data_IF_157454196779
#
_entry.id   IF_157454196779
#
_cell.length_a   1.000
_cell.length_b   1.000
_cell.length_c   1.000
_cell.angle_alpha   90.00
_cell.angle_beta   90.00
_cell.angle_gamma   90.00
#
_symmetry.space_group_name_H-M   'P 1'
#
loop_
_entity.id
_entity.type
_entity.pdbx_description
1 polymer ?
#
# COMPACT_ATOMS: atom_id res chain seq x y z
N UNK A 1 36.50 9.05 -19.88
CA UNK A 1 36.15 8.04 -20.84
C UNK A 1 34.55 8.38 -21.63
N UNK A 2 35.40 8.66 -22.62
CA UNK A 2 33.72 9.12 -23.67
C UNK A 2 33.26 8.12 -24.16
N UNK A 3 31.87 7.43 -24.03
CA UNK A 3 31.67 6.61 -24.22
C UNK A 3 31.30 7.49 -25.57
N UNK A 4 31.64 6.74 -27.12
CA UNK A 4 31.41 7.09 -28.62
C UNK A 4 29.95 6.47 -29.16
N UNK A 5 28.87 6.72 -28.48
CA UNK A 5 27.50 6.28 -29.50
C UNK A 5 27.50 6.78 -30.45
N UNK A 6 27.32 5.84 -31.66
CA UNK A 6 26.81 6.25 -33.09
C UNK A 6 25.86 6.80 -33.36
N UNK A 7 26.11 7.74 -34.16
CA UNK A 7 24.66 9.06 -34.80
C UNK A 7 23.66 7.97 -35.20
N UNK A 8 23.70 7.29 -35.50
CA UNK A 8 22.72 6.01 -36.08
C UNK A 8 22.02 5.58 -34.47
N UNK A 9 23.08 5.13 -33.22
CA UNK A 9 21.77 4.57 -32.39
C UNK A 9 21.35 6.19 -31.54
N UNK A 10 22.07 7.08 -31.69
CA UNK A 10 21.39 7.73 -30.66
C UNK A 10 20.41 8.25 -31.64
N UNK A 11 19.75 8.37 -33.07
CA UNK A 11 18.77 8.50 -34.00
C UNK A 11 17.52 7.98 -33.29
N UNK A 12 18.13 6.49 -33.50
CA UNK A 12 17.19 5.44 -33.24
C UNK A 12 16.93 5.82 -31.79
N UNK A 13 17.68 6.21 -30.91
CA UNK A 13 17.01 5.99 -29.32
C UNK A 13 16.02 6.86 -29.17
N UNK A 14 16.27 7.86 -29.89
CA UNK A 14 15.47 9.54 -30.30
C UNK A 14 13.33 8.90 -30.52
N UNK A 15 13.89 8.03 -31.60
CA UNK A 15 12.68 7.67 -32.48
C UNK A 15 11.84 6.58 -31.32
N UNK A 16 12.12 5.49 -30.67
CA UNK A 16 11.91 4.97 -29.66
C UNK A 16 11.16 5.69 -28.63
N UNK A 17 11.79 6.60 -28.09
CA UNK A 17 11.73 7.65 -27.37
C UNK A 17 10.23 8.33 -27.68
N UNK A 18 9.69 8.88 -28.62
CA UNK A 18 8.76 9.55 -29.03
C UNK A 18 7.77 8.13 -29.54
N UNK A 19 8.26 7.41 -29.60
CA UNK A 19 7.18 5.90 -29.60
C UNK A 19 6.59 5.48 -28.44
N UNK A 20 7.42 5.45 -27.36
CA UNK A 20 6.83 4.64 -26.41
C UNK A 20 6.19 6.15 -25.23
N UNK A 21 6.58 7.17 -25.64
CA UNK A 21 5.97 8.67 -25.07
C UNK A 21 4.37 8.24 -25.76
N UNK A 22 4.12 8.42 -27.19
CA UNK A 22 2.81 7.97 -27.69
C UNK A 22 2.10 6.88 -27.25
N UNK A 23 2.68 5.82 -27.14
CA UNK A 23 2.03 4.91 -26.82
C UNK A 23 1.14 5.32 -25.29
N UNK A 24 2.12 5.96 -23.82
CA UNK A 24 1.29 6.10 -22.85
C UNK A 24 0.67 7.25 -22.69
N UNK A 25 1.00 8.05 -23.35
CA UNK A 25 -0.17 9.45 -23.54
C UNK A 25 -1.63 8.21 -23.80
N UNK A 26 -1.73 7.78 -25.11
CA UNK A 26 -2.83 7.16 -25.29
C UNK A 26 -3.45 5.94 -24.21
N UNK A 27 -2.18 5.14 -23.74
CA UNK A 27 -2.76 4.50 -22.17
C UNK A 27 -3.40 5.24 -21.33
N UNK A 28 -2.59 6.71 -20.97
CA UNK A 28 -3.36 7.17 -19.95
C UNK A 28 -4.89 8.11 -20.71
N UNK A 29 -5.09 8.29 -21.71
CA UNK A 29 -5.99 8.39 -22.44
C UNK A 29 -7.12 8.08 -22.49
N UNK A 30 -6.73 6.63 -22.96
CA UNK A 30 -7.86 5.04 -22.38
C UNK A 30 -8.23 5.44 -21.52
N UNK A 31 -7.55 5.33 -20.12
CA UNK A 31 -7.94 5.17 -18.67
C UNK A 31 -8.79 6.46 -18.36
N UNK A 32 -8.43 7.34 -18.83
CA UNK A 32 -9.10 8.84 -18.67
C UNK A 32 -10.68 8.00 -19.01
N UNK A 33 -10.80 7.86 -19.82
CA UNK A 33 -12.16 8.22 -20.92
C UNK A 33 -12.81 7.32 -20.11
N UNK A 34 -12.51 5.50 -20.15
CA UNK A 34 -12.97 4.27 -19.45
C UNK A 34 -13.37 4.53 -18.10
N UNK A 35 -12.71 5.40 -17.04
CA UNK A 35 -12.24 5.45 -16.29
C UNK A 35 -13.58 6.41 -14.78
N UNK A 36 -13.28 7.48 -15.93
CA UNK A 36 -13.84 9.18 -15.49
C UNK A 36 -12.70 9.92 -14.69
N UNK A 37 -12.12 11.31 -14.92
CA UNK A 37 -11.26 11.76 -14.60
C UNK A 37 -11.40 11.59 -13.22
N UNK A 38 -12.24 12.41 -11.91
CA UNK A 38 -12.01 11.63 -10.68
C UNK A 38 -12.03 10.59 -10.58
N UNK A 39 -11.88 9.31 -11.05
CA UNK A 39 -11.78 7.82 -10.76
C UNK A 39 -10.22 7.39 -10.62
N UNK A 40 -9.92 7.78 -11.76
CA UNK A 40 -8.78 7.82 -12.14
C UNK A 40 -7.30 8.19 -11.41
N UNK A 41 -7.87 9.51 -11.13
CA UNK A 41 -7.28 10.40 -10.33
C UNK A 41 -7.16 9.79 -8.93
N UNK A 42 -7.99 9.12 -8.23
CA UNK A 42 -8.07 8.85 -7.04
C UNK A 42 -6.83 7.75 -6.47
N UNK A 43 -6.50 7.13 -8.09
CA UNK A 43 -5.47 5.71 -7.58
C UNK A 43 -4.17 6.47 -7.70
N UNK A 44 -3.90 6.23 -6.69
CA UNK A 44 -1.95 6.47 -6.54
C UNK A 44 -1.06 6.50 -7.32
N UNK A 45 -1.30 4.71 -8.09
CA UNK A 45 -0.63 4.50 -9.28
C UNK A 45 -1.07 5.33 -10.40
N UNK A 46 -2.10 5.80 -10.10
CA UNK A 46 -2.77 6.29 -11.66
C UNK A 46 -2.33 7.65 -11.30
N UNK A 47 -1.96 8.35 -10.66
CA UNK A 47 -1.74 9.86 -10.17
C UNK A 47 0.14 9.61 -10.76
N UNK A 48 1.06 8.80 -9.96
CA UNK A 48 2.00 8.27 -10.88
C UNK A 48 2.51 8.16 -12.38
N UNK A 49 1.37 7.44 -13.13
CA UNK A 49 1.27 7.49 -14.31
C UNK A 49 1.20 8.38 -14.80
N UNK A 50 0.65 9.37 -14.35
CA UNK A 50 -0.07 10.49 -15.39
C UNK A 50 1.19 11.46 -15.03
N UNK A 51 2.00 11.59 -14.00
CA UNK A 51 3.07 12.01 -13.60
C UNK A 51 4.08 11.85 -14.56
N UNK A 52 4.42 10.77 -14.77
CA UNK A 52 5.56 9.94 -15.70
C UNK A 52 5.08 10.72 -17.23
N UNK A 53 4.01 11.09 -18.01
CA UNK A 53 3.08 10.71 -18.74
C UNK A 53 4.04 12.50 -19.06
N UNK A 54 3.30 13.40 -18.07
CA UNK A 54 3.65 14.53 -18.36
C UNK A 54 5.08 15.46 -18.40
N UNK A 55 5.87 14.72 -17.47
CA UNK A 55 7.36 14.96 -17.22
C UNK A 55 7.93 14.28 -18.63
N UNK A 56 7.75 13.40 -18.73
CA UNK A 56 7.86 12.81 -20.47
C UNK A 56 7.68 13.89 -21.60
N UNK A 57 6.11 14.32 -21.57
CA UNK A 57 5.97 15.49 -22.53
C UNK A 57 7.03 16.47 -22.46
N UNK A 58 6.77 16.94 -21.43
CA UNK A 58 7.85 18.32 -20.89
C UNK A 58 9.30 18.45 -21.21
N UNK A 59 9.65 17.05 -20.74
CA UNK A 59 10.99 16.66 -21.38
C UNK A 59 11.39 15.68 -22.91
N UNK A 60 10.57 15.80 -23.71
CA UNK A 60 10.59 15.93 -24.89
C UNK A 60 10.66 17.47 -25.45
N UNK A 61 9.62 18.11 -25.04
CA UNK A 61 9.34 19.57 -25.42
C UNK A 61 10.64 20.50 -25.14
N UNK A 62 11.42 20.37 -23.87
CA UNK A 62 12.49 21.38 -23.67
C UNK A 62 13.97 20.69 -24.35
N UNK A 63 14.03 19.45 -25.13
CA UNK A 63 14.76 19.23 -25.66
C UNK A 63 14.81 19.30 -27.37
N UNK A 64 13.41 20.10 -27.76
CA UNK A 64 13.54 20.16 -29.17
C UNK A 64 13.39 21.60 -29.12
N UNK A 65 13.21 23.24 -28.03
CA UNK A 65 13.05 24.58 -27.60
C UNK A 65 14.53 24.60 -27.31
N UNK A 66 15.21 24.05 -27.58
CA UNK A 66 16.82 23.84 -26.97
C UNK A 66 17.26 24.11 -28.43
N UNK A 67 16.40 24.03 -29.85
CA UNK A 67 17.27 24.44 -31.16
C UNK A 67 17.00 25.44 -31.59
N UNK A 68 15.19 26.06 -31.48
CA UNK A 68 15.39 27.23 -32.09
C UNK A 68 15.28 28.44 -31.29
N UNK A 69 15.12 28.82 -29.72
CA UNK A 69 15.02 30.13 -29.60
C UNK A 69 15.22 30.69 -27.83
N UNK A 70 15.40 29.73 -27.46
CA UNK A 70 16.21 29.83 -25.62
C UNK A 70 17.07 29.46 -24.91
N UNK A 71 18.12 30.44 -24.87
CA UNK A 71 19.30 29.26 -24.14
C UNK A 71 18.34 28.73 -22.53
N UNK A 72 18.49 27.54 -22.65
CA UNK A 72 18.20 26.70 -21.31
C UNK A 72 19.49 26.40 -20.90
N UNK A 73 19.65 26.87 -19.30
CA UNK A 73 20.67 25.79 -18.52
C UNK A 73 20.99 24.66 -19.03
N UNK A 74 22.38 24.30 -18.82
CA UNK A 74 22.50 22.52 -19.70
C UNK A 74 22.34 21.49 -18.37
N UNK A 75 22.51 22.11 -17.34
CA UNK A 75 22.16 21.63 -16.26
C UNK A 75 20.65 21.11 -15.68
N UNK A 76 19.59 21.92 -16.53
CA UNK A 76 18.95 21.31 -16.45
C UNK A 76 18.25 20.33 -17.84
N UNK A 77 18.69 20.23 -18.89
CA UNK A 77 18.51 19.55 -19.83
C UNK A 77 19.07 18.26 -19.23
N UNK A 78 20.25 18.23 -18.42
CA UNK A 78 20.70 16.59 -18.03
C UNK A 78 20.14 16.00 -16.88
N UNK A 79 19.08 16.92 -15.60
CA UNK A 79 18.11 16.58 -14.98
C UNK A 79 17.03 15.84 -15.90
N UNK A 80 16.34 17.15 -16.57
CA UNK A 80 15.68 16.07 -17.46
C UNK A 80 15.78 15.18 -18.21
N UNK A 81 16.94 14.51 -18.62
CA UNK A 81 17.59 13.29 -19.42
C UNK A 81 17.42 12.25 -18.40
N UNK A 82 17.95 12.40 -17.04
CA UNK A 82 17.67 11.49 -16.03
C UNK A 82 16.20 11.17 -15.51
N UNK A 83 15.52 12.20 -15.69
CA UNK A 83 13.99 11.76 -15.31
C UNK A 83 13.35 10.69 -16.29
N UNK A 84 13.71 10.92 -17.60
CA UNK A 84 13.42 9.67 -17.80
C UNK A 84 13.54 8.01 -17.88
N UNK A 85 14.32 8.05 -16.62
CA UNK A 85 14.45 6.61 -15.78
C UNK A 85 13.02 6.76 -15.21
N UNK A 86 12.25 7.72 -14.34
CA UNK A 86 11.44 7.08 -14.16
C UNK A 86 10.07 6.72 -14.49
N UNK A 87 10.27 6.64 -16.17
CA UNK A 87 9.48 5.50 -16.66
C UNK A 87 9.58 3.94 -16.68
N UNK A 88 10.95 3.53 -15.70
CA UNK A 88 11.07 1.96 -15.81
C UNK A 88 10.07 2.21 -14.31
N UNK A 89 10.00 3.41 -13.46
CA UNK A 89 8.89 3.38 -12.47
C UNK A 89 7.69 2.31 -12.30
N UNK A 90 7.50 2.76 -13.96
CA UNK A 90 6.24 2.13 -14.48
C UNK A 90 5.99 0.71 -14.35
N UNK A 91 7.81 0.24 -14.38
CA UNK A 91 7.48 -1.95 -14.20
C UNK A 91 7.21 -1.96 -12.62
N UNK A 92 7.34 -0.80 -11.66
CA UNK A 92 7.09 -1.64 -10.32
C UNK A 92 5.63 -1.74 -10.03
N UNK A 93 4.58 -1.73 -10.68
CA UNK A 93 2.62 -1.60 -10.87
C UNK A 93 2.67 -2.89 -11.53
N UNK A 94 3.93 -3.09 -11.97
CA UNK A 94 3.30 -4.63 -12.52
C UNK A 94 3.74 -6.33 -12.01
N UNK A 95 4.93 -5.89 -10.83
CA UNK A 95 5.67 -6.59 -9.98
C UNK A 95 4.78 -6.70 -8.72
N UNK A 96 3.92 -7.36 -8.61
CA UNK A 96 2.78 -7.42 -6.98
C UNK A 96 3.73 -7.33 -6.02
N UNK A 97 5.05 -8.34 -6.15
CA UNK A 97 5.97 -8.77 -5.18
C UNK A 97 6.56 -7.18 -4.51
N UNK A 98 6.78 -6.49 -5.49
CA UNK A 98 7.76 -5.20 -5.56
C UNK A 98 6.59 -3.84 -4.47
N UNK A 99 5.48 -3.90 -5.32
CA UNK A 99 4.67 -3.00 -4.49
C UNK A 99 4.54 -3.47 -3.51
N UNK A 100 3.97 -4.73 -3.14
CA UNK A 100 3.44 -5.44 -1.47
C UNK A 100 4.95 -4.33 -0.55
N UNK A 101 5.72 -4.78 -0.74
CA UNK A 101 7.30 -4.02 -0.47
C UNK A 101 7.18 -2.94 0.14
N UNK A 102 6.85 -2.33 -1.03
CA UNK A 102 6.83 -0.67 -1.47
C UNK A 102 5.96 -0.20 -0.39
N UNK A 103 4.32 -0.89 -0.31
CA UNK A 103 3.10 -0.80 0.36
C UNK A 103 3.84 -0.84 2.38
N UNK A 104 4.52 -1.88 2.61
CA UNK A 104 4.80 -2.31 3.63
C UNK A 104 5.63 -0.81 3.97
N UNK A 105 6.94 -0.54 3.30
CA UNK A 105 7.61 0.56 3.80
C UNK A 105 6.90 1.63 3.75
N UNK A 106 5.86 2.21 2.93
CA UNK A 106 5.18 3.17 3.22
C UNK A 106 4.38 3.39 4.49
N UNK A 107 3.73 2.41 4.62
CA UNK A 107 3.33 2.42 6.46
C UNK A 107 4.20 2.42 7.48
N UNK A 108 5.33 2.02 6.89
CA UNK A 108 6.51 2.06 8.13
C UNK A 108 7.01 3.79 8.61
N UNK A 109 6.82 4.41 7.31
CA UNK A 109 7.57 6.00 6.88
C UNK A 109 7.01 6.53 8.04
N UNK A 110 5.93 6.84 8.43
CA UNK A 110 5.71 7.71 9.55
C UNK A 110 6.03 7.75 10.89
N UNK A 111 6.11 6.12 11.39
CA UNK A 111 6.48 6.13 12.87
C UNK A 111 8.44 6.38 12.90
N UNK A 112 8.99 6.28 11.61
CA UNK A 112 10.33 6.20 11.41
C UNK A 112 10.51 8.08 11.24
N UNK A 113 9.71 8.51 10.63
CA UNK A 113 9.76 10.10 10.45
C UNK A 113 9.87 11.12 11.60
N UNK A 114 8.80 10.31 12.77
CA UNK A 114 9.66 11.20 14.57
C UNK A 114 10.43 11.07 14.62
N UNK A 115 11.40 9.71 14.61
CA UNK A 115 12.89 9.65 15.24
C UNK A 115 13.48 10.19 14.09
N UNK A 116 12.89 10.71 12.87
CA UNK A 116 14.25 10.79 12.06
C UNK A 116 14.12 12.75 12.27
N UNK A 117 13.43 12.90 12.47
CA UNK A 117 13.29 14.67 13.04
C UNK A 117 14.07 14.89 14.26
N UNK A 118 14.15 14.21 15.49
CA UNK A 118 15.03 14.19 16.28
C UNK A 118 16.18 14.34 15.98
N UNK A 119 16.81 12.94 14.75
CA UNK A 119 18.13 12.92 14.21
C UNK A 119 18.52 13.96 13.34
N UNK A 120 17.45 14.91 12.46
CA UNK A 120 17.61 15.64 11.48
C UNK A 120 18.29 17.30 12.46
N UNK A 121 17.42 17.27 13.39
CA UNK A 121 17.24 18.16 14.61
C UNK A 121 19.00 18.52 15.36
N UNK A 122 19.46 17.11 16.11
CA UNK A 122 20.57 16.82 16.01
C UNK A 122 21.59 16.90 15.01
N UNK A 123 21.10 16.49 13.98
CA UNK A 123 22.31 17.30 12.73
C UNK A 123 22.62 18.59 12.51
N UNK A 124 21.45 19.36 12.65
CA UNK A 124 21.40 20.88 12.39
C UNK A 124 21.93 21.57 13.65
N UNK A 125 21.84 21.28 14.87
CA UNK A 125 22.74 21.85 16.11
C UNK A 125 24.11 21.59 16.03
N UNK A 126 24.56 20.05 15.36
CA UNK A 126 26.33 19.62 14.93
C UNK A 126 26.80 20.11 13.89
N UNK A 127 25.45 20.82 12.57
CA UNK A 127 25.95 21.27 11.50
C UNK A 127 26.60 22.51 11.65
N UNK A 128 25.83 23.42 12.57
CA UNK A 128 25.73 25.13 13.35
C UNK A 128 27.52 25.40 13.68
N UNK A 129 27.03 24.29 14.88
CA UNK A 129 28.51 24.03 15.87
C UNK A 129 29.73 23.89 14.81
N UNK A 130 29.24 22.95 14.25
CA UNK A 130 30.55 22.26 13.45
C UNK A 130 31.11 23.51 12.62
N UNK A 131 30.50 24.18 12.14
CA UNK A 131 30.87 25.53 11.04
C UNK A 131 31.76 26.85 11.83
N UNK A 132 30.82 27.19 12.97
CA UNK A 132 31.76 27.83 13.84
C UNK A 132 32.81 27.34 14.47
N UNK A 133 33.17 26.21 15.01
CA UNK A 133 34.56 25.23 15.02
C UNK A 133 35.40 25.24 14.41
N UNK A 134 34.80 24.73 13.29
CA UNK A 134 35.76 23.88 11.99
C UNK A 134 35.59 25.08 10.80
N UNK A 135 34.88 25.91 10.60
CA UNK A 135 34.56 26.73 9.23
C UNK A 135 36.19 26.92 8.60
N UNK A 136 37.18 27.93 9.47
CA UNK A 136 38.10 28.57 9.35
C UNK A 136 39.21 27.45 8.93
N UNK A 137 38.83 25.85 8.99
CA UNK A 137 40.69 24.83 9.16
C UNK A 137 40.24 24.64 6.98
N UNK A 138 41.93 24.56 6.78
CA UNK A 138 41.97 24.52 5.12
C UNK A 138 42.32 23.53 5.09
N UNK A 139 42.48 22.80 3.97
CA UNK A 139 42.92 21.42 3.68
C UNK A 139 43.75 22.23 1.80
N UNK A 140 44.76 21.90 2.27
CA UNK A 140 45.33 22.65 0.67
C UNK A 140 47.18 21.56 0.85
N UNK A 141 47.53 21.54 -0.73
CA UNK A 141 49.09 20.77 -0.73
C UNK A 141 49.66 20.66 0.61
N UNK A 142 49.73 22.41 0.91
CA UNK A 142 50.58 23.01 2.09
C UNK A 142 50.66 22.18 3.38
N UNK A 143 49.04 22.06 3.70
CA UNK A 143 48.55 21.46 5.05
C UNK A 143 47.75 20.04 4.31
N UNK A 144 48.17 18.71 4.32
CA UNK A 144 47.36 17.93 3.65
C UNK A 144 46.64 16.97 4.71
N UNK A 145 45.44 16.62 4.35
CA UNK A 145 44.37 16.21 4.67
C UNK A 145 44.24 14.96 4.23
N UNK A 146 43.78 13.76 5.64
CA UNK A 146 43.15 12.52 5.41
C UNK A 146 41.69 12.40 5.48
N UNK A 147 40.74 13.18 6.36
CA UNK A 147 39.56 13.26 5.84
C UNK A 147 38.57 14.05 5.53
N UNK A 148 40.00 15.40 5.64
CA UNK A 148 38.52 16.61 5.48
C UNK A 148 39.22 17.18 3.85
N UNK A 149 38.51 17.67 2.78
CA UNK A 149 38.75 17.64 1.36
C UNK A 149 37.82 18.76 0.92
N UNK A 150 37.83 18.86 -0.42
CA UNK A 150 36.76 19.39 -1.28
C UNK A 150 35.36 19.31 -1.09
N UNK A 151 35.27 17.79 -1.00
CA UNK A 151 33.52 17.51 -1.03
C UNK A 151 33.51 17.30 0.49
N UNK A 152 33.88 17.34 1.73
CA UNK A 152 34.02 16.94 2.99
C UNK A 152 34.97 18.14 3.67
N UNK A 153 34.23 19.46 4.49
CA UNK A 153 34.57 20.19 4.95
C UNK A 153 33.33 21.10 5.78
N UNK A 154 33.84 21.77 6.78
CA UNK A 154 32.55 22.69 7.32
C UNK A 154 32.30 24.16 7.29
N UNK A 155 33.00 24.57 5.79
CA UNK A 155 32.92 25.81 5.49
C UNK A 155 31.35 26.86 5.88
N UNK A 156 30.46 25.71 5.33
CA UNK A 156 29.52 25.81 4.95
C UNK A 156 28.19 24.87 5.35
N UNK A 157 27.21 25.78 5.78
CA UNK A 157 25.92 24.62 6.41
C UNK A 157 25.91 23.50 5.28
N UNK A 158 25.92 23.72 4.45
CA UNK A 158 25.77 22.05 3.43
C UNK A 158 26.34 21.26 3.72
N UNK A 159 27.88 21.86 3.53
CA UNK A 159 28.92 20.65 3.25
C UNK A 159 29.08 20.09 4.63
N UNK A 160 29.24 20.94 5.78
CA UNK A 160 29.13 20.69 7.42
C UNK A 160 27.89 19.75 7.77
N UNK A 161 26.81 19.61 6.55
CA UNK A 161 25.63 18.68 7.04
C UNK A 161 25.97 17.62 6.64
N UNK A 162 26.31 17.11 4.95
CA UNK A 162 26.71 16.27 4.36
C UNK A 162 28.10 15.32 4.91
N UNK A 163 29.27 16.30 5.25
CA UNK A 163 30.15 16.01 6.22
C UNK A 163 29.97 15.16 7.55
N UNK A 164 28.74 15.42 8.41
CA UNK A 164 27.90 14.90 9.60
C UNK A 164 27.34 13.75 9.15
N UNK A 165 26.76 13.61 7.57
CA UNK A 165 26.13 12.54 7.13
C UNK A 165 26.98 11.31 6.98
N UNK A 166 28.45 11.41 6.44
CA UNK A 166 29.43 10.84 6.30
C UNK A 166 30.19 10.39 7.71
N UNK A 167 30.05 11.21 8.99
CA UNK A 167 30.43 10.98 10.02
C UNK A 167 29.55 9.97 11.00
N UNK A 168 28.59 10.34 10.49
CA UNK A 168 27.43 9.63 10.85
C UNK A 168 27.09 7.59 10.55
N UNK A 169 27.36 7.30 9.33
CA UNK A 169 27.44 6.19 8.60
C UNK A 169 28.88 5.66 9.25
N UNK A 170 29.84 6.32 10.00
CA UNK A 170 31.14 5.80 10.42
C UNK A 170 32.25 5.70 9.62
N UNK A 171 31.75 6.41 8.20
CA UNK A 171 32.91 6.35 7.34
C UNK A 171 33.56 7.30 7.68
N UNK A 172 35.16 6.98 7.93
CA UNK A 172 36.36 7.57 7.97
C UNK A 172 36.25 9.11 8.81
N UNK A 173 35.56 8.80 10.01
CA UNK A 173 35.35 9.87 10.88
C UNK A 173 36.32 10.38 11.55
N UNK A 174 37.10 8.94 12.36
CA UNK A 174 38.51 9.42 12.66
C UNK A 174 39.77 9.96 12.08
N UNK A 175 39.78 10.38 10.55
CA UNK A 175 40.40 10.88 10.20
C UNK A 175 40.17 12.29 9.84
N UNK A 176 38.41 12.68 9.74
CA UNK A 176 37.82 13.80 9.86
C UNK A 176 38.49 14.84 11.36
N UNK A 177 38.27 13.80 12.29
CA UNK A 177 38.52 14.26 13.81
C UNK A 177 40.18 14.30 13.81
N UNK A 178 41.19 13.93 13.29
CA UNK A 178 42.59 14.29 13.08
C UNK A 178 42.91 15.23 12.58
N UNK A 179 42.39 15.41 11.14
CA UNK A 179 42.73 16.62 10.88
C UNK A 179 42.08 17.66 11.47
N UNK A 180 41.52 17.57 12.52
CA UNK A 180 40.86 19.02 13.21
C UNK A 180 41.48 18.97 14.08
N UNK A 181 42.56 18.22 14.35
CA UNK A 181 43.48 18.20 16.04
C UNK A 181 45.09 18.35 15.47
N UNK A 182 45.17 18.78 14.32
CA UNK A 182 46.79 19.08 13.58
C UNK A 182 47.01 20.37 14.55
N UNK A 183 48.41 19.93 14.52
CA UNK A 183 49.02 20.91 15.05
C UNK A 183 49.81 22.14 14.03
N UNK A 184 49.73 22.25 13.07
CA UNK A 184 49.96 22.75 11.97
C UNK A 184 49.08 23.49 11.23
N UNK A 185 48.83 24.54 12.53
CA UNK A 185 47.32 25.88 12.92
C UNK A 185 48.37 27.02 12.95
N UNK A 186 47.25 27.81 12.58
CA UNK A 186 47.55 29.64 13.35
C UNK A 186 46.93 29.22 15.15
N UNK A 187 47.38 29.16 15.96
CA UNK A 187 46.85 29.74 17.11
C UNK A 187 46.32 30.45 17.77
N UNK A 188 46.77 32.10 16.35
CA UNK A 188 46.35 33.79 17.16
C UNK A 188 44.64 33.53 17.25
N UNK A 189 44.36 34.43 18.66
CA UNK A 189 42.67 34.94 18.01
C UNK A 189 41.90 35.60 17.26
N UNK A 190 42.86 36.47 16.69
CA UNK A 190 42.32 36.84 15.10
C UNK A 190 42.37 36.39 13.97
N UNK A 191 43.01 34.63 14.18
CA UNK A 191 43.26 33.92 12.89
C UNK A 191 42.44 34.03 12.11
N UNK A 192 42.48 34.21 10.88
CA UNK A 192 41.28 34.22 9.48
C UNK A 192 40.98 33.18 8.75
N UNK A 193 42.28 32.48 8.70
CA UNK A 193 42.48 30.93 7.89
C UNK A 193 43.61 30.31 8.42
N UNK A 194 43.12 28.95 7.97
CA UNK A 194 43.79 27.77 8.98
C UNK A 194 43.98 28.01 10.72
N UNK A 195 42.61 27.79 10.98
CA UNK A 195 42.68 28.36 12.88
C UNK A 195 42.58 26.92 13.83
N UNK A 196 43.62 27.05 14.36
CA UNK A 196 43.96 26.14 15.88
C UNK A 196 42.44 25.46 16.52
N UNK A 197 42.31 24.51 16.45
CA UNK A 197 41.08 24.40 17.50
C UNK A 197 41.73 23.89 18.75
N UNK A 198 40.38 23.87 19.64
CA UNK A 198 40.96 23.44 21.10
C UNK A 198 41.41 21.63 20.85
N UNK A 199 42.22 21.31 21.75
CA UNK A 199 42.78 19.66 21.15
C UNK A 199 41.99 19.16 22.09
N UNK A 200 40.85 19.19 23.27
CA UNK A 200 39.61 19.08 23.82
C UNK A 200 38.35 19.14 23.17
N UNK A 201 37.95 20.39 22.86
CA UNK A 201 37.11 20.59 21.90
C UNK A 201 36.45 19.74 20.69
N UNK A 202 37.66 19.54 20.27
CA UNK A 202 37.73 18.66 18.81
C UNK A 202 37.35 17.33 18.68
N UNK A 203 37.81 16.27 19.80
CA UNK A 203 37.54 14.98 20.10
C UNK A 203 36.20 15.01 20.97
N UNK A 204 36.16 15.85 21.56
CA UNK A 204 34.55 15.46 22.39
C UNK A 204 33.70 16.26 21.30
N UNK A 205 33.56 16.93 20.59
CA UNK A 205 32.36 16.94 19.55
C UNK A 205 32.43 16.12 18.65
N UNK A 206 33.47 15.44 17.72
CA UNK A 206 33.08 13.88 17.31
C UNK A 206 32.36 13.00 18.12
N UNK A 207 33.30 12.49 19.34
CA UNK A 207 32.82 11.23 19.68
C UNK A 207 31.27 11.81 20.47
N UNK A 208 30.94 12.61 20.91
CA UNK A 208 29.96 12.76 21.44
C UNK A 208 28.71 12.57 20.32
N UNK A 209 28.81 13.02 18.95
CA UNK A 209 28.25 13.16 18.22
C UNK A 209 28.19 11.80 17.47
N UNK A 210 29.12 11.04 17.27
CA UNK A 210 29.21 9.36 16.92
C UNK A 210 28.21 9.04 17.79
N UNK A 211 28.30 9.03 19.12
CA UNK A 211 27.73 8.02 20.30
C UNK A 211 26.50 8.57 20.05
N UNK A 212 26.16 9.64 20.54
CA UNK A 212 24.27 10.39 19.90
C UNK A 212 23.62 9.70 18.46
N UNK A 213 24.41 9.78 17.70
CA UNK A 213 24.26 9.75 16.24
C UNK A 213 23.80 8.22 16.08
N UNK A 214 25.03 7.16 16.88
CA UNK A 214 24.60 6.15 16.63
C UNK A 214 23.59 5.25 17.64
N UNK A 215 23.42 6.17 18.75
CA UNK A 215 22.42 5.76 19.43
C UNK A 215 20.67 5.72 18.92
N UNK A 216 21.04 7.01 18.14
CA UNK A 216 19.66 7.11 17.68
C UNK A 216 19.21 6.35 16.22
N UNK A 217 20.25 5.89 15.67
CA UNK A 217 20.16 4.83 14.64
C UNK A 217 19.91 3.63 15.10
N UNK A 218 20.15 3.66 16.42
CA UNK A 218 19.94 1.90 16.54
C UNK A 218 19.02 2.14 17.21
N UNK A 219 18.16 2.95 17.65
CA UNK A 219 16.61 3.19 18.09
C UNK A 219 15.69 3.25 17.44
N UNK A 220 16.17 3.41 16.06
CA UNK A 220 15.34 3.90 14.81
C UNK A 220 15.03 2.33 14.29
N UNK A 221 16.15 1.75 14.57
CA UNK A 221 16.39 0.12 13.62
C UNK A 221 15.47 -0.94 14.96
N UNK A 222 15.45 -0.75 16.26
CA UNK A 222 14.42 -1.09 17.21
C UNK A 222 13.34 -0.61 16.97
N UNK A 223 12.89 0.48 16.61
CA UNK A 223 11.27 1.02 16.87
C UNK A 223 10.83 0.26 15.13
N UNK A 224 11.66 -0.28 14.49
CA UNK A 224 10.93 -0.57 13.29
C UNK A 224 11.13 -2.34 13.24
N UNK A 225 11.53 -2.38 14.08
CA UNK A 225 11.66 -4.19 14.35
C UNK A 225 10.93 -4.54 15.19
N UNK A 226 10.56 -3.32 16.38
CA UNK A 226 9.46 -3.73 17.41
C UNK A 226 7.91 -3.53 16.38
N UNK A 227 8.05 -2.32 15.52
CA UNK A 227 6.59 -2.27 14.71
C UNK A 227 6.53 -3.67 14.55
N UNK A 228 7.76 -4.04 13.32
CA UNK A 228 7.23 -5.37 13.08
C UNK A 228 6.80 -6.95 13.14
N UNK A 229 7.44 -7.01 14.49
CA UNK A 229 7.24 -8.26 15.44
C UNK A 229 5.57 -7.50 16.04
N UNK A 230 5.28 -6.44 16.44
CA UNK A 230 3.65 -5.93 16.61
C UNK A 230 3.26 -6.63 15.80
N UNK A 231 2.99 -6.21 14.13
CA UNK A 231 2.27 -6.40 13.76
C UNK A 231 2.10 -7.61 13.19
N UNK A 232 2.99 -8.55 12.91
CA UNK A 232 3.37 -10.08 13.32
C UNK A 232 2.37 -10.44 14.09
N UNK A 233 2.91 -10.23 15.27
CA UNK A 233 1.40 -10.97 16.49
C UNK A 233 0.60 -10.46 16.56
N UNK A 234 0.24 -9.17 16.04
CA UNK A 234 -1.02 -9.22 15.64
C UNK A 234 -2.11 -9.67 14.96
N UNK A 235 -1.20 -9.79 13.60
CA UNK A 235 -1.71 -11.15 12.40
C UNK A 235 -1.91 -12.13 13.06
N UNK A 236 -0.83 -12.90 13.87
CA UNK A 236 -0.92 -14.39 14.36
C UNK A 236 -2.25 -14.62 15.07
N UNK A 237 -2.90 -13.42 16.65
CA UNK A 237 -3.32 -13.39 16.99
C UNK A 237 -5.46 -13.05 16.38
N UNK A 238 -5.34 -12.54 15.18
CA UNK A 238 -6.15 -12.45 14.51
C UNK A 238 -6.55 -13.75 13.80
N UNK A 239 -5.91 -14.35 13.22
CA UNK A 239 -5.77 -15.63 12.42
C UNK A 239 -6.53 -16.86 13.46
N UNK A 240 -5.70 -16.76 14.51
CA UNK A 240 -5.61 -17.76 15.71
C UNK A 240 -7.80 -17.41 16.29
N UNK A 241 -8.06 -15.97 16.46
CA UNK A 241 -9.43 -15.94 16.63
C UNK A 241 -10.68 -16.23 15.34
N UNK A 242 -10.01 -16.20 14.19
CA UNK A 242 -10.96 -16.43 13.36
C UNK A 242 -10.83 -18.03 13.03
N UNK A 243 -9.65 -18.74 13.46
CA UNK A 243 -10.11 -19.79 12.90
C UNK A 243 -10.75 -20.73 14.27
N UNK A 244 -10.51 -20.17 15.45
CA UNK A 244 -11.94 -20.76 16.63
C UNK A 244 -12.81 -20.19 16.93
N UNK A 245 -13.50 -18.86 15.45
CA UNK A 245 -14.68 -18.73 15.27
C UNK A 245 -15.36 -19.78 14.25
N UNK A 246 -14.53 -20.19 13.08
CA UNK A 246 -14.55 -20.96 11.96
C UNK A 246 -15.14 -22.09 13.01
N UNK A 247 -14.37 -22.68 14.24
CA UNK A 247 -14.82 -24.02 14.69
C UNK A 247 -15.90 -24.22 15.41
N UNK A 248 -16.06 -22.72 15.94
CA UNK A 248 -17.91 -22.66 16.54
C UNK A 248 -18.62 -22.53 15.59
N UNK A 249 -18.76 -22.10 14.32
CA UNK A 249 -19.72 -21.98 13.55
C UNK A 249 -19.83 -23.70 12.94
N UNK A 250 -19.18 -24.47 12.53
CA UNK A 250 -18.66 -25.32 12.12
C UNK A 250 -19.70 -26.83 13.32
N UNK A 251 -19.33 -26.43 14.44
CA UNK A 251 -19.48 -27.48 15.74
C UNK A 251 -21.36 -27.11 15.33
N UNK A 252 -21.26 -25.49 15.29
CA UNK A 252 -22.89 -25.31 15.51
C UNK A 252 -23.97 -25.61 14.33
N UNK A 253 -23.59 -25.59 13.38
CA UNK A 253 -23.99 -26.44 12.02
C UNK A 253 -24.06 -27.23 12.11
N UNK A 254 -22.86 -28.54 12.73
CA UNK A 254 -23.16 -29.80 12.71
C UNK A 254 -24.43 -30.27 13.66
N UNK A 255 -24.35 -29.47 14.60
CA UNK A 255 -25.32 -29.80 15.76
C UNK A 255 -26.79 -29.48 15.65
N UNK A 256 -27.18 -28.38 14.82
CA UNK A 256 -28.21 -28.33 13.67
C UNK A 256 -28.82 -29.47 12.81
N UNK A 257 -27.65 -29.97 12.00
CA UNK A 257 -27.72 -30.87 11.02
C UNK A 257 -28.53 -32.39 11.87
N UNK A 258 -27.80 -32.61 13.11
CA UNK A 258 -28.15 -33.76 13.28
C UNK A 258 -29.03 -33.41 14.19
N UNK A 259 -29.78 -32.66 14.88
CA UNK A 259 -31.06 -32.07 15.22
C UNK A 259 -32.11 -32.04 14.23
N UNK A 260 -31.52 -31.93 12.52
CA UNK A 260 -32.69 -31.88 12.19
C UNK A 260 -32.75 -33.34 11.59
N UNK A 261 -32.08 -34.23 10.81
CA UNK A 261 -31.83 -35.87 11.03
C UNK A 261 -32.69 -36.39 12.06
N UNK A 262 -32.39 -36.03 13.41
CA UNK A 262 -32.97 -36.70 14.68
C UNK A 262 -34.74 -36.27 14.63
N UNK A 263 -35.32 -34.95 14.19
CA UNK A 263 -36.88 -34.80 14.03
C UNK A 263 -37.16 -35.48 12.93
N UNK A 264 -36.40 -35.30 11.56
CA UNK A 264 -36.49 -36.30 10.48
C UNK A 264 -36.91 -37.98 10.51
N UNK A 265 -36.50 -38.72 11.21
CA UNK A 265 -36.49 -39.72 11.91
C UNK A 265 -37.13 -39.88 12.91
N UNK A 266 -37.70 -39.10 13.73
CA UNK A 266 -39.04 -39.26 14.85
C UNK A 266 -40.19 -39.39 13.90
N UNK A 267 -40.31 -38.15 12.81
CA UNK A 267 -41.50 -38.11 12.27
C UNK A 267 -41.61 -38.91 11.46
N UNK A 268 -40.41 -39.76 11.04
CA UNK A 268 -40.27 -41.30 9.81
C UNK A 268 -41.29 -42.27 10.72
N UNK A 269 -40.53 -42.40 11.89
CA UNK A 269 -41.39 -43.77 13.42
C UNK A 269 -42.76 -43.03 13.69
N UNK A 270 -43.73 -41.56 14.12
CA UNK A 270 -44.94 -41.32 13.62
C UNK A 270 -45.47 -41.79 12.84
N UNK A 271 -45.41 -42.03 11.40
CA UNK A 271 -45.37 -42.24 10.11
C UNK A 271 -45.96 -43.77 10.13
N UNK A 272 -44.76 -44.39 10.76
CA UNK A 272 -45.04 -45.77 10.88
C UNK A 272 -46.10 -46.17 11.64
N UNK A 273 -45.61 -45.80 12.78
CA UNK A 273 -46.87 -46.19 13.57
C UNK A 273 -48.48 -46.10 13.43
N UNK A 274 -48.61 -44.67 12.84
CA UNK A 274 -49.81 -43.96 11.87
C UNK A 274 -50.41 -45.34 11.07
N UNK A 275 -49.56 -45.50 10.35
CA UNK A 275 -49.90 -46.36 9.24
C UNK A 275 -49.92 -47.95 9.50
N UNK A 276 -49.11 -48.63 10.73
CA UNK A 276 -49.70 -50.16 11.60
C UNK A 276 -50.60 -49.86 12.17
N UNK A 277 -51.77 -48.59 12.72
CA UNK A 277 -52.58 -48.33 13.55
C UNK A 277 -53.82 -47.57 12.89
N UNK A 278 -53.53 -47.54 11.33
CA UNK A 278 -54.34 -47.67 10.40
C UNK A 278 -54.94 -48.47 9.55
N UNK A 279 -53.40 -49.55 9.49
CA UNK A 279 -53.69 -50.91 9.31
C UNK A 279 -54.41 -51.89 10.09
N UNK A 280 -54.63 -51.83 11.42
CA UNK A 280 -55.20 -52.16 12.61
C UNK A 280 -56.72 -51.79 13.12
N UNK A 281 -57.40 -50.68 12.00
CA UNK A 281 -58.20 -50.64 11.43
C UNK A 281 -59.20 -51.36 10.74
N UNK A 282 -59.73 -51.99 11.76
CA UNK A 282 -61.01 -53.74 10.57
C UNK A 282 -61.53 -51.69 9.54
N UNK A 283 -61.24 -52.49 8.38
CA UNK A 283 -62.26 -51.69 7.24
C UNK A 283 -63.74 -52.60 7.58
N UNK A 284 -64.70 -52.10 8.31
CA UNK A 284 -66.19 -52.14 8.63
C UNK A 284 -66.62 -52.04 6.76
N UNK A 285 -67.04 -53.13 6.25
CA UNK A 285 -67.94 -53.32 5.30
C UNK A 285 -69.53 -52.38 5.84
N UNK A 286 -69.68 -51.46 5.38
CA UNK A 286 -70.97 -51.03 5.38
C UNK A 286 -72.14 -51.75 4.50
N UNK A 287 -72.78 -52.91 5.21
CA UNK A 287 -74.12 -53.40 4.08
C UNK A 287 -74.89 -51.73 3.86
N UNK A 288 -75.06 -51.74 2.46
CA UNK A 288 -76.19 -51.27 2.02
C UNK A 288 -76.75 -50.53 2.06
N UNK A 289 -77.00 -49.11 2.09
CA UNK A 289 -77.57 -47.90 2.05
C UNK A 289 -79.13 -48.38 1.86
N UNK A 290 -80.28 -47.88 2.41
CA UNK A 290 -81.45 -48.47 2.40
C UNK A 290 -81.86 -47.18 1.27
N UNK A 291 -82.87 -47.77 0.10
CA UNK A 291 -83.48 -46.87 -0.98
C UNK A 291 -83.49 -45.26 -1.02
N UNK A 292 -83.78 -44.76 0.21
CA UNK A 292 -84.77 -43.89 0.69
C UNK A 292 -83.53 -42.35 1.53
N UNK A 293 -82.25 -42.60 1.14
CA UNK A 293 -81.14 -41.45 2.04
C UNK A 293 -80.98 -40.31 1.24
N UNK A 294 -81.38 -39.32 1.72
CA UNK A 294 -81.49 -37.84 1.67
C UNK A 294 -80.26 -37.38 2.20
N UNK A 295 -79.13 -37.12 1.49
CA UNK A 295 -77.82 -36.06 2.21
C UNK A 295 -78.59 -34.92 2.48
N UNK A 296 -78.43 -34.17 3.65
CA UNK A 296 -78.38 -32.85 4.13
C UNK A 296 -76.85 -32.75 4.32
N UNK A 297 -76.40 -31.69 3.73
CA UNK A 297 -75.30 -30.74 4.06
C UNK A 297 -75.92 -29.97 4.92
N UNK A 298 -75.52 -30.22 6.25
CA UNK A 298 -75.44 -28.75 7.36
C UNK A 298 -73.81 -28.24 7.10
N UNK A 299 -74.08 -26.60 6.82
CA UNK A 299 -73.27 -25.92 7.16
C UNK A 299 -73.40 -25.70 8.69
N UNK A 300 -72.16 -24.82 9.22
CA UNK A 300 -71.91 -24.53 10.52
C UNK A 300 -72.46 -24.73 12.08
N UNK A 301 -71.49 -24.94 12.91
CA UNK A 301 -70.43 -23.40 13.48
C UNK A 301 -70.47 -24.17 15.34
N UNK A 302 -69.14 -23.98 15.53
CA UNK A 302 -68.94 -22.94 16.92
C UNK A 302 -67.69 -22.38 16.57
N UNK A 303 -67.83 -21.05 16.97
CA UNK A 303 -67.02 -20.14 16.85
C UNK A 303 -67.00 -19.23 18.89
N UNK A 304 -65.69 -18.69 19.14
CA UNK A 304 -65.34 -18.08 19.91
C UNK A 304 -64.61 -18.85 20.81
N UNK A 305 -63.34 -18.75 21.58
CA UNK A 305 -62.79 -16.98 21.94
C UNK A 305 -61.52 -17.15 21.37
N UNK A 306 -60.62 -15.72 20.55
CA UNK A 306 -59.81 -15.75 20.20
C UNK A 306 -59.31 -14.02 20.78
N UNK A 307 -57.98 -14.31 21.25
CA UNK A 307 -57.43 -12.89 21.01
C UNK A 307 -55.51 -13.40 21.43
N UNK A 308 -55.08 -12.80 20.65
CA UNK A 308 -53.84 -12.49 20.48
C UNK A 308 -53.01 -11.76 19.53
N UNK A 309 -52.40 -11.17 19.12
CA UNK A 309 -51.84 -9.95 18.25
C UNK A 309 -51.00 -10.59 17.13
N UNK A 310 -50.72 -10.29 16.17
CA UNK A 310 -49.84 -9.83 15.37
C UNK A 310 -49.71 -10.09 13.92
N UNK A 311 -50.03 -9.98 12.99
CA UNK A 311 -49.32 -9.32 11.56
C UNK A 311 -48.33 -10.68 11.04
N UNK A 312 -49.33 -11.12 9.85
CA UNK A 312 -48.49 -12.06 8.96
C UNK A 312 -48.39 -11.14 7.36
N UNK A 313 -47.04 -10.44 7.28
CA UNK A 313 -46.75 -10.44 5.99
C UNK A 313 -46.23 -11.50 5.09
N UNK A 314 -47.02 -11.84 3.76
CA UNK A 314 -46.75 -12.68 3.22
C UNK A 314 -45.66 -12.47 2.30
N UNK A 315 -44.76 -13.86 2.20
CA UNK A 315 -43.75 -13.50 1.44
C UNK A 315 -44.28 -15.28 0.02
N UNK A 316 -43.91 -14.41 -1.03
CA UNK A 316 -44.41 -14.98 -1.77
C UNK A 316 -43.67 -16.22 -2.70
N UNK A 317 -42.94 -17.56 -2.39
CA UNK A 317 -42.20 -18.18 -2.90
C UNK A 317 -42.71 -18.69 -4.27
N UNK A 318 -42.42 -18.52 -5.59
CA UNK A 318 -42.58 -19.24 -6.62
C UNK A 318 -41.55 -20.31 -7.16
N UNK A 319 -42.37 -21.65 -7.12
CA UNK A 319 -41.16 -22.77 -7.71
C UNK A 319 -41.63 -22.91 -9.15
N UNK A 320 -41.17 -22.79 -10.34
CA UNK A 320 -40.96 -23.05 -11.41
C UNK A 320 -41.23 -24.58 -11.77
N UNK A 321 -42.24 -25.49 -12.66
CA UNK A 321 -42.12 -26.65 -13.14
C UNK A 321 -42.01 -26.39 -14.95
N UNK A 322 -41.27 -27.53 -15.68
CA UNK A 322 -41.35 -27.22 -16.85
C UNK A 322 -41.83 -27.90 -18.11
N UNK A 323 -42.17 -27.03 -19.26
CA UNK A 323 -41.68 -27.88 -20.23
C UNK A 323 -43.26 -28.61 -20.93
N UNK A 324 -43.95 -27.88 -21.59
CA UNK A 324 -44.31 -28.83 -22.99
C UNK A 324 -44.68 -27.23 -24.05
N UNK A 325 -43.95 -28.17 -25.16
CA UNK A 325 -44.21 -27.46 -26.54
C UNK A 325 -45.04 -26.75 -27.25
N UNK A 326 -45.50 -25.56 -28.10
CA UNK A 326 -45.72 -25.49 -29.21
C UNK A 326 -47.51 -25.71 -29.54
N UNK A 327 -48.05 -24.93 -30.55
CA UNK A 327 -47.99 -24.24 -31.53
C UNK A 327 -48.90 -23.32 -31.78
N UNK A 328 -49.24 -22.15 -32.84
CA UNK A 328 -50.51 -21.63 -33.75
C UNK A 328 -50.56 -19.82 -33.24
N UNK A 329 -50.09 -18.99 -34.11
CA UNK A 329 -50.51 -18.26 -34.66
C UNK A 329 -51.77 -18.37 -34.98
N UNK A 330 -52.37 -16.85 -36.00
CA UNK A 330 -52.30 -15.72 -35.36
C UNK A 330 -53.95 -15.13 -35.35
N UNK A 331 -54.02 -14.19 -35.10
CA UNK A 331 -55.36 -12.84 -35.77
C UNK A 331 -54.65 -11.60 -36.00
N UNK A 332 -55.14 -11.11 -36.89
CA UNK A 332 -55.14 -9.99 -37.47
C UNK A 332 -55.96 -9.24 -37.16
N UNK A 333 -55.50 -7.78 -37.47
CA UNK A 333 -56.78 -6.66 -37.75
C UNK A 333 -57.80 -5.85 -36.76
N UNK A 334 -58.09 -4.50 -37.16
CA UNK A 334 -58.06 -3.66 -37.84
C UNK A 334 -56.73 -2.35 -37.00
N UNK A 335 -56.64 -1.25 -37.54
CA UNK A 335 -57.06 0.13 -38.37
C UNK A 335 -55.61 0.21 -38.34
#
# INVERSE_FOLDING_TARGET
MFIFISKELVYALKVFNYFFTAVFILEAAMKIVALGLRRYLADRWNQLDVGIVILSVIGIVLEEMESEVIPINPTIIRVMRVLRIARVLKLLKMAKGIRALLDTVMQALPQVGNLGLLFFLLFFIFAALGVELFGRLECTDEYPCQGLGEHAHFRNFGMAFLTLFRVATGDNWNGIMKDTLRENCDPSSDCIRNCCVSPIIAPLYFVVFVLMAQFVLVNVVVAVLMKHLEESHKHMDDDIEIDAEIERQLAAELADSVRRKGRDRRREARKQEELKENAHRKLIKMSSLPANFIFRFSEESDAKNFNFFSKSKTYRMTIPIPGIRSTYLPSIRNT
#
